data_IF_387901025004
#
_entry.id   IF_387901025004
#
_cell.length_a   1.000
_cell.length_b   1.000
_cell.length_c   1.000
_cell.angle_alpha   90.00
_cell.angle_beta   90.00
_cell.angle_gamma   90.00
#
_symmetry.space_group_name_H-M   'P 1'
#
loop_
_entity.id
_entity.type
_entity.pdbx_description
1 polymer ?
#
# COMPACT_ATOMS: atom_id res chain seq x y z
N UNK A 1 -9.84 12.27 0.24
CA UNK A 1 -9.44 12.25 1.35
C UNK A 1 -10.00 13.60 2.23
N UNK A 2 -10.43 13.22 3.56
CA UNK A 2 -11.24 14.44 4.21
C UNK A 2 -10.09 15.22 4.38
N UNK A 3 -10.20 16.83 4.58
CA UNK A 3 -9.21 17.63 4.49
C UNK A 3 -8.93 17.66 6.41
N UNK A 4 -10.20 17.14 6.89
CA UNK A 4 -10.13 17.02 8.80
C UNK A 4 -9.39 16.05 9.04
N UNK A 5 -9.04 15.24 8.50
CA UNK A 5 -8.41 13.97 8.86
C UNK A 5 -6.57 14.50 8.47
N UNK A 6 -6.34 15.35 7.69
CA UNK A 6 -4.75 15.53 7.49
C UNK A 6 -5.04 17.04 8.48
N UNK A 7 -5.87 17.42 9.02
CA UNK A 7 -5.67 18.81 10.32
C UNK A 7 -5.38 17.86 11.22
N UNK A 8 -6.15 16.82 11.72
CA UNK A 8 -6.05 16.04 12.71
C UNK A 8 -4.59 15.17 12.77
N UNK A 9 -4.24 14.52 11.84
CA UNK A 9 -2.49 14.11 11.88
C UNK A 9 -1.34 15.19 12.30
N UNK A 10 -1.65 15.82 11.86
CA UNK A 10 -0.49 17.69 11.86
C UNK A 10 -0.89 18.16 13.46
N UNK A 11 -1.81 18.30 13.91
CA UNK A 11 -2.11 18.88 14.90
C UNK A 11 -1.62 17.72 16.28
N UNK A 12 -1.87 16.52 16.01
CA UNK A 12 -1.59 15.19 17.06
C UNK A 12 -0.33 14.60 17.16
N UNK A 13 -0.04 14.62 18.46
CA UNK A 13 1.76 14.00 18.31
C UNK A 13 1.57 12.62 18.36
N UNK A 14 0.58 11.53 18.28
CA UNK A 14 0.16 10.20 17.92
C UNK A 14 -1.27 10.53 18.14
N UNK A 15 -1.89 8.93 17.25
CA UNK A 15 -2.70 8.34 17.38
C UNK A 15 -3.26 7.51 15.77
N UNK A 16 -4.68 7.02 15.66
CA UNK A 16 -5.08 5.68 15.16
C UNK A 16 -6.34 6.43 14.51
N UNK A 17 -6.24 6.46 13.60
CA UNK A 17 -7.81 6.60 12.39
C UNK A 17 -7.77 5.10 11.33
N UNK A 18 -9.12 5.12 11.22
CA UNK A 18 -9.15 3.30 9.91
C UNK A 18 -10.91 3.82 9.44
N UNK A 19 -10.80 3.98 8.38
CA UNK A 19 -11.97 4.24 7.45
C UNK A 19 -12.06 3.34 6.45
N UNK A 20 -13.62 2.77 6.01
CA UNK A 20 -13.91 1.92 5.37
C UNK A 20 -14.01 2.26 4.08
N UNK A 21 -13.69 1.75 2.96
CA UNK A 21 -13.68 2.39 1.35
C UNK A 21 -14.28 1.17 0.85
N UNK A 22 -14.97 1.90 -0.72
CA UNK A 22 -15.47 0.31 -1.48
C UNK A 22 -14.24 1.35 -2.96
N UNK A 23 -14.25 -0.34 -3.43
CA UNK A 23 -13.46 -0.01 -4.44
C UNK A 23 -13.69 -1.19 -5.58
N UNK A 24 -14.40 -0.77 -6.76
CA UNK A 24 -14.62 -1.61 -7.31
C UNK A 24 -15.34 -3.21 -6.92
N UNK A 25 -16.50 -2.67 -6.03
CA UNK A 25 -17.39 -3.87 -5.28
C UNK A 25 -16.52 -4.36 -4.43
N UNK A 26 -15.54 -4.16 -3.63
CA UNK A 26 -14.86 -4.91 -2.88
C UNK A 26 -14.70 -4.05 -1.57
N UNK A 27 -14.65 -4.21 -0.62
CA UNK A 27 -14.45 -3.37 0.51
C UNK A 27 -12.91 -3.67 1.19
N UNK A 28 -12.31 -1.89 1.53
CA UNK A 28 -11.30 -2.43 2.05
C UNK A 28 -11.58 -1.51 3.51
N UNK A 29 -10.42 -2.15 4.15
CA UNK A 29 -9.87 -0.92 5.33
C UNK A 29 -8.65 -0.18 5.31
N UNK A 30 -8.67 1.02 5.06
CA UNK A 30 -7.59 1.80 5.34
C UNK A 30 -7.28 2.55 6.97
N UNK A 31 -6.46 1.99 7.43
CA UNK A 31 -5.64 2.75 8.98
C UNK A 31 -4.65 3.36 8.73
N UNK A 32 -4.65 4.30 8.97
CA UNK A 32 -3.48 5.46 9.44
C UNK A 32 -3.37 5.65 10.74
N UNK A 33 -2.01 5.58 11.00
CA UNK A 33 -1.09 4.93 12.50
C UNK A 33 -0.34 5.81 12.49
N UNK A 34 -0.54 6.99 13.41
CA UNK A 34 1.13 8.08 13.34
C UNK A 34 1.70 8.18 14.90
N UNK A 35 2.98 8.63 15.16
CA UNK A 35 3.70 8.97 16.34
C UNK A 35 5.21 9.54 15.37
N UNK A 36 5.84 9.21 15.43
CA UNK A 36 7.07 9.91 14.58
C UNK A 36 6.76 10.29 12.83
N UNK A 37 6.00 9.15 12.66
CA UNK A 37 5.75 8.74 11.32
C UNK A 37 4.49 8.14 10.91
N UNK A 38 3.75 8.51 9.82
CA UNK A 38 2.64 8.37 9.23
C UNK A 38 2.81 6.61 8.70
N UNK A 39 1.68 5.70 9.85
CA UNK A 39 2.35 4.35 9.13
C UNK A 39 0.57 4.05 8.16
N UNK A 40 0.21 3.71 6.89
CA UNK A 40 -0.44 3.35 5.61
C UNK A 40 -0.64 2.05 5.97
N UNK A 41 -1.98 1.48 6.20
CA UNK A 41 -2.06 0.09 5.74
C UNK A 41 -3.70 0.50 5.12
N UNK A 42 -3.54 -0.64 3.80
CA UNK A 42 -5.07 -1.02 3.12
C UNK A 42 -5.08 -2.20 2.93
N UNK A 43 -6.13 -2.81 3.70
CA UNK A 43 -6.10 -4.00 3.55
C UNK A 43 -7.89 -4.34 3.47
N UNK A 44 -8.37 -5.67 2.57
CA UNK A 44 -9.61 -6.51 2.80
C UNK A 44 -10.23 -5.99 4.39
N UNK A 45 -11.47 -5.57 3.81
CA UNK A 45 -12.12 -5.90 5.13
C UNK A 45 -12.59 -7.30 5.12
N UNK A 46 -12.17 -7.72 6.65
CA UNK A 46 -12.33 -8.68 6.79
C UNK A 46 -13.89 -10.09 7.18
N UNK A 47 -14.20 -10.38 5.65
CA UNK A 47 -15.17 -11.20 5.51
C UNK A 47 -14.48 -12.94 4.91
N UNK A 48 -13.50 -12.58 4.39
CA UNK A 48 -13.09 -13.93 2.85
C UNK A 48 -11.59 -14.33 3.22
N UNK A 49 -11.10 -13.96 4.30
CA UNK A 49 -9.66 -14.26 4.39
C UNK A 49 -9.34 -15.75 5.61
N UNK A 50 -9.81 -16.83 4.59
CA UNK A 50 -9.00 -17.91 5.34
C UNK A 50 -7.59 -18.32 5.46
N UNK A 51 -6.39 -17.95 5.83
CA UNK A 51 -5.44 -17.91 5.36
C UNK A 51 -5.00 -18.46 4.10
N UNK A 52 -4.74 -17.90 2.97
CA UNK A 52 -4.10 -18.11 1.66
C UNK A 52 -2.83 -18.61 1.87
N UNK A 53 -2.54 -19.07 0.62
CA UNK A 53 -0.62 -18.85 0.14
C UNK A 53 -0.77 -16.88 -0.21
N UNK A 54 0.42 -16.38 0.63
CA UNK A 54 0.59 -15.05 0.42
C UNK A 54 2.07 -14.99 -0.81
N UNK A 55 1.92 -13.84 -1.20
CA UNK A 55 3.02 -13.45 -1.47
C UNK A 55 3.15 -12.14 -1.34
N UNK A 56 4.41 -11.29 -1.79
CA UNK A 56 5.11 -10.25 -0.65
C UNK A 56 5.99 -9.38 -1.72
N UNK A 57 5.31 -8.22 -2.49
CA UNK A 57 7.00 -7.20 -3.40
C UNK A 57 7.39 -6.55 -2.51
N UNK A 58 8.11 -6.45 -2.39
CA UNK A 58 8.86 -4.96 -1.57
C UNK A 58 9.89 -4.29 -2.90
N UNK A 59 10.58 -2.94 -2.78
CA UNK A 59 11.69 -2.23 -3.38
C UNK A 59 13.07 -3.53 -2.58
N UNK A 60 13.28 -3.88 -3.63
CA UNK A 60 14.80 -4.16 -3.49
C UNK A 60 15.80 -3.28 -3.05
N UNK A 61 16.27 -3.02 -1.64
CA UNK A 61 17.15 -1.89 -0.82
C UNK A 61 18.63 -2.35 -1.83
N UNK A 62 19.23 -3.56 -2.00
CA UNK A 62 20.37 -3.76 -2.83
C UNK A 62 20.69 -3.40 -4.22
N UNK A 63 19.20 -3.62 -5.52
CA UNK A 63 19.93 -3.52 -6.73
C UNK A 63 19.86 -1.84 -7.20
N UNK A 64 19.50 -0.80 -6.64
CA UNK A 64 19.43 0.24 -7.16
C UNK A 64 20.93 0.99 -7.03
N UNK A 65 21.90 0.16 -6.74
CA UNK A 65 23.00 0.39 -7.15
C UNK A 65 23.77 0.47 -7.97
N UNK A 66 23.44 -1.26 -8.88
CA UNK A 66 24.13 -1.50 -9.97
C UNK A 66 23.16 -0.95 -11.18
N UNK A 67 22.04 -1.55 -11.18
CA UNK A 67 21.06 -0.77 -12.60
C UNK A 67 20.08 0.20 -12.40
N UNK A 68 19.82 0.90 -13.84
CA UNK A 68 19.74 1.83 -13.33
C UNK A 68 17.90 2.07 -13.07
N UNK A 69 17.21 1.23 -13.16
CA UNK A 69 15.98 0.59 -12.97
C UNK A 69 16.00 0.06 -11.84
N UNK A 70 14.40 0.06 -11.21
CA UNK A 70 14.33 -0.02 -9.59
C UNK A 70 13.72 -1.72 -9.58
N UNK A 71 14.64 -2.64 -9.41
CA UNK A 71 14.43 -3.96 -9.05
C UNK A 71 13.22 -4.34 -7.62
N UNK A 72 12.54 -5.18 -8.00
CA UNK A 72 11.70 -5.44 -6.59
C UNK A 72 11.76 -7.15 -6.48
N UNK A 73 11.71 -7.17 -5.57
CA UNK A 73 11.64 -8.72 -5.19
C UNK A 73 10.59 -9.53 -4.62
N UNK A 74 10.62 -10.34 -5.17
CA UNK A 74 9.09 -11.69 -4.72
C UNK A 74 9.58 -12.35 -3.76
N UNK A 75 8.97 -12.30 -2.38
CA UNK A 75 9.00 -13.83 -1.96
C UNK A 75 7.52 -14.49 -1.67
N UNK A 76 7.81 -15.56 -1.81
CA UNK A 76 6.21 -16.58 -2.17
C UNK A 76 6.39 -16.56 -3.32
N UNK A 77 5.17 -17.83 -3.87
CA UNK A 77 5.08 -18.10 -5.14
C UNK A 77 4.87 -17.45 -6.28
N UNK A 78 5.38 -17.34 -7.64
CA UNK A 78 5.10 -16.57 -8.81
C UNK A 78 3.41 -17.00 -8.92
N UNK A 79 2.70 -16.21 -9.23
CA UNK A 79 1.39 -16.42 -9.72
C UNK A 79 0.88 -15.37 -11.29
N UNK A 80 0.04 -15.62 -11.71
CA UNK A 80 -0.15 -14.69 -12.44
C UNK A 80 -0.88 -13.69 -12.04
N UNK A 81 -1.01 -13.20 -11.10
CA UNK A 81 -1.72 -11.92 -9.87
C UNK A 81 -0.35 -11.19 -9.74
N UNK A 82 0.23 -11.76 -9.37
CA UNK A 82 1.82 -11.41 -9.02
C UNK A 82 2.52 -11.12 -9.98
N UNK A 83 2.72 -11.63 -11.40
CA UNK A 83 3.45 -11.23 -12.04
C UNK A 83 2.68 -9.95 -13.04
N UNK A 84 1.40 -10.15 -12.75
CA UNK A 84 0.18 -8.35 -13.41
C UNK A 84 0.67 -7.44 -12.48
N UNK A 85 1.22 -7.63 -10.86
CA UNK A 85 1.23 -6.72 -10.38
C UNK A 85 3.09 -5.89 -10.41
N UNK A 86 3.56 -7.02 -10.85
CA UNK A 86 5.08 -6.58 -11.37
C UNK A 86 5.46 -5.73 -12.90
N UNK A 87 4.25 -6.38 -13.18
CA UNK A 87 4.57 -5.32 -14.82
C UNK A 87 3.43 -4.06 -14.52
N UNK A 88 2.73 -3.41 -13.29
CA UNK A 88 1.77 -2.47 -13.01
C UNK A 88 2.35 -1.32 -13.05
N UNK A 89 2.31 0.05 -13.43
CA UNK A 89 2.97 1.14 -13.57
C UNK A 89 2.72 1.43 -11.85
N UNK A 90 1.31 1.28 -11.46
CA UNK A 90 0.74 1.77 -10.01
C UNK A 90 1.59 1.12 -9.13
N UNK A 91 1.71 -0.19 -9.11
CA UNK A 91 2.50 -0.92 -8.62
C UNK A 91 4.42 -0.40 -8.17
N UNK A 92 4.84 -0.19 -8.83
CA UNK A 92 5.79 0.76 -9.02
C UNK A 92 5.91 2.42 -8.44
N UNK A 93 4.66 2.86 -8.39
CA UNK A 93 3.95 3.96 -8.23
C UNK A 93 4.16 4.04 -6.00
N UNK A 94 3.47 2.94 -5.97
CA UNK A 94 3.34 2.31 -4.83
C UNK A 94 4.51 1.84 -3.41
N UNK A 95 5.27 1.10 -4.41
CA UNK A 95 6.63 0.29 -3.95
C UNK A 95 7.46 1.47 -3.84
N UNK A 96 7.49 3.22 -4.36
CA UNK A 96 8.44 4.34 -4.42
C UNK A 96 8.62 4.73 -2.95
N UNK A 97 7.50 4.60 -2.11
CA UNK A 97 6.97 5.05 -1.19
C UNK A 97 8.07 4.42 0.12
N UNK A 98 8.57 4.96 1.10
CA UNK A 98 9.64 4.33 2.11
C UNK A 98 8.90 3.21 2.95
N UNK A 99 9.52 2.05 2.93
CA UNK A 99 8.87 0.63 3.82
C UNK A 99 7.59 0.52 3.03
N UNK A 100 7.58 0.33 1.82
CA UNK A 100 6.35 -0.04 1.11
C UNK A 100 6.12 -1.58 0.43
N UNK A 101 5.40 -1.58 0.51
CA UNK A 101 5.15 -3.75 0.30
C UNK A 101 3.24 -3.75 -0.13
N UNK A 102 3.84 -4.65 -1.37
CA UNK A 102 2.46 -5.09 -1.59
C UNK A 102 2.36 -6.59 -1.08
N UNK A 103 1.34 -7.08 -0.33
CA UNK A 103 0.74 -8.10 -0.16
C UNK A 103 -0.66 -9.09 -1.30
N UNK A 104 -0.09 -10.37 -1.57
CA UNK A 104 -1.37 -10.80 -2.75
C UNK A 104 -1.57 -12.11 -1.46
N UNK A 105 -3.04 -11.89 -1.47
CA UNK A 105 -3.59 -12.92 -1.61
C UNK A 105 -4.45 -13.46 -2.85
N UNK A 106 -4.92 -14.65 -2.79
CA UNK A 106 -5.53 -15.65 -4.21
C UNK A 106 -6.06 -14.72 -5.54
N UNK A 107 -7.58 -13.74 -4.45
CA UNK A 107 -7.86 -12.81 -5.52
C UNK A 107 -7.69 -11.24 -4.97
N UNK A 108 -7.40 -10.94 -3.91
CA UNK A 108 -6.72 -9.78 -3.59
C UNK A 108 -5.59 -9.15 -2.85
N UNK A 109 -5.47 -7.87 -2.56
CA UNK A 109 -4.37 -7.45 -2.23
C UNK A 109 -3.97 -6.60 -1.30
N UNK A 110 -3.28 -6.30 -0.42
CA UNK A 110 -3.02 -5.47 0.72
C UNK A 110 -1.24 -4.75 0.36
N UNK A 111 -1.78 -3.45 1.10
CA UNK A 111 -0.42 -2.36 0.87
C UNK A 111 -0.69 -2.14 2.17
N UNK A 112 1.05 -1.63 2.43
CA UNK A 112 1.63 -0.70 3.86
C UNK A 112 2.58 0.23 3.02
N UNK A 113 2.70 1.06 3.35
CA UNK A 113 3.84 1.94 3.80
C UNK A 113 4.09 2.78 4.71
N UNK A 114 5.01 3.98 4.91
CA UNK A 114 5.84 4.88 5.72
C UNK A 114 6.05 6.21 5.02
N UNK A 115 5.53 6.98 5.72
CA UNK A 115 5.72 8.64 5.63
C UNK A 115 5.94 9.12 6.51
N UNK A 116 6.98 10.40 6.58
CA UNK A 116 7.50 11.35 7.06
C UNK A 116 6.23 12.70 7.79
N UNK A 117 5.26 12.75 8.67
CA UNK A 117 4.53 13.79 9.13
C UNK A 117 4.26 14.58 8.00
N UNK A 118 5.37 15.24 7.81
CA UNK A 118 5.54 16.59 6.89
C UNK A 118 5.04 16.45 5.85
N UNK A 119 4.95 15.20 5.32
CA UNK A 119 4.49 14.91 3.64
C UNK A 119 3.24 14.04 3.80
N UNK A 120 2.25 14.17 5.11
CA UNK A 120 0.62 14.27 4.88
C UNK A 120 0.02 14.23 3.83
N UNK A 121 0.29 15.16 2.93
CA UNK A 121 -0.16 14.80 1.74
C UNK A 121 -0.35 14.34 0.86
N UNK A 122 1.32 13.10 1.19
CA UNK A 122 0.91 12.64 -0.03
C UNK A 122 -0.11 11.08 0.39
N UNK A 123 -0.46 11.14 1.31
CA UNK A 123 -1.21 9.97 1.42
C UNK A 123 -2.53 9.44 0.84
N UNK A 124 -3.51 10.63 0.11
CA UNK A 124 -4.27 10.87 -1.03
C UNK A 124 -3.35 10.39 -1.99
N UNK A 125 -2.29 10.74 -2.95
CA UNK A 125 -1.55 10.32 -3.68
C UNK A 125 -1.35 8.62 -3.97
N UNK A 126 -1.31 7.87 -2.28
CA UNK A 126 -1.13 6.58 -2.13
C UNK A 126 -2.31 5.81 -2.39
N UNK A 127 -3.57 6.33 -1.29
CA UNK A 127 -4.67 6.29 -1.97
C UNK A 127 -5.29 6.07 -3.47
N UNK A 128 -4.92 7.13 -4.39
CA UNK A 128 -5.07 7.26 -5.60
C UNK A 128 -4.69 6.14 -6.36
N UNK A 129 -3.64 5.63 -6.50
CA UNK A 129 -2.43 4.71 -6.57
C UNK A 129 -3.15 3.61 -6.89
N UNK A 130 -3.63 3.15 -5.44
CA UNK A 130 -3.88 1.74 -4.69
C UNK A 130 -5.68 1.95 -5.35
N UNK A 131 -6.28 3.25 -5.75
CA UNK A 131 -7.47 2.13 -6.46
C UNK A 131 -7.34 2.09 -7.60
N UNK A 132 -6.25 2.91 -8.47
CA UNK A 132 -6.00 2.79 -10.11
C UNK A 132 -5.47 1.23 -10.32
N UNK A 133 -4.38 1.14 -9.08
CA UNK A 133 -3.57 -0.14 -9.06
C UNK A 133 -5.03 -1.24 -9.51
N UNK A 134 -6.16 -1.43 -9.07
CA UNK A 134 -7.01 -2.42 -8.57
C UNK A 134 -7.90 -2.12 -9.50
N UNK A 135 -8.03 -1.39 -10.58
CA UNK A 135 -8.57 -1.07 -11.72
C UNK A 135 -7.94 -1.46 -12.82
N UNK A 136 -6.74 -1.80 -12.71
CA UNK A 136 -5.60 -2.05 -13.67
C UNK A 136 -5.55 -4.21 -13.59
N UNK A 137 -5.98 -4.00 -13.04
CA UNK A 137 -5.88 -5.81 -12.37
C UNK A 137 -6.80 -6.81 -12.72
#
# INVERSE_FOLDING_TARGET
MTENMLEEILQNPSGIISEKINIQARDYEVTYTWERRIHIKIKPYQHLIDRPSSFKIRKSSFASIIFRTPQYSLRGNKTALSEKLLSNQYTRALLYFPNSKIIGYKSQIAYTAELKKKNSDQLEIILNYFKALLVTL
#
